data_IF_954288821597
#
_entry.id   IF_954288821597
#
_cell.length_a   1.000
_cell.length_b   1.000
_cell.length_c   1.000
_cell.angle_alpha   90.00
_cell.angle_beta   90.00
_cell.angle_gamma   90.00
#
_symmetry.space_group_name_H-M   'P 1'
#
loop_
_entity.id
_entity.type
_entity.pdbx_description
1 polymer ?
#
# COMPACT_ATOMS: atom_id res chain seq x y z
N UNK A 1 1.32 10.35 -90.85
CA UNK A 1 2.01 8.89 -89.51
C UNK A 1 2.10 10.24 -88.49
N UNK A 2 1.50 10.37 -87.94
CA UNK A 2 1.73 11.68 -86.90
C UNK A 2 1.36 10.69 -84.98
N UNK A 3 2.61 10.31 -84.81
CA UNK A 3 2.80 10.85 -83.35
C UNK A 3 2.22 11.52 -81.96
N UNK A 4 1.41 11.33 -81.44
CA UNK A 4 1.27 11.99 -80.57
C UNK A 4 1.53 11.82 -79.15
N UNK A 5 2.52 12.43 -78.49
CA UNK A 5 3.30 12.49 -77.35
C UNK A 5 2.15 12.69 -76.26
N UNK A 6 1.58 12.02 -75.67
CA UNK A 6 0.68 12.56 -74.35
C UNK A 6 1.79 12.41 -73.03
N UNK A 7 1.79 14.02 -72.74
CA UNK A 7 2.99 14.09 -71.46
C UNK A 7 2.14 13.97 -70.03
N UNK A 8 2.18 12.90 -69.49
CA UNK A 8 1.68 12.87 -67.84
C UNK A 8 2.39 13.44 -67.17
N UNK A 9 1.27 14.41 -66.62
CA UNK A 9 1.91 15.90 -65.50
C UNK A 9 1.48 14.81 -64.43
N UNK A 10 2.73 14.58 -63.35
CA UNK A 10 2.42 13.87 -62.18
C UNK A 10 2.36 14.70 -61.12
N UNK A 11 1.05 15.40 -60.69
CA UNK A 11 0.86 16.01 -59.50
C UNK A 11 1.04 15.54 -58.38
N UNK A 12 2.28 15.97 -57.97
CA UNK A 12 2.92 15.06 -56.38
C UNK A 12 1.95 15.89 -55.54
N UNK A 13 1.08 15.43 -54.58
CA UNK A 13 0.61 16.47 -53.91
C UNK A 13 1.48 15.40 -52.72
N UNK A 14 2.22 16.68 -52.27
CA UNK A 14 2.99 16.75 -50.70
C UNK A 14 2.42 17.54 -49.74
N UNK A 15 0.91 17.33 -49.44
CA UNK A 15 0.63 17.72 -48.02
C UNK A 15 -0.17 17.19 -46.77
N UNK A 16 0.07 16.81 -46.35
CA UNK A 16 -0.53 16.08 -45.04
C UNK A 16 0.28 15.09 -44.20
N UNK A 17 1.47 15.31 -44.15
CA UNK A 17 2.77 14.36 -43.35
C UNK A 17 3.11 15.48 -41.57
N UNK A 18 2.60 16.74 -41.85
CA UNK A 18 3.05 17.56 -40.65
C UNK A 18 2.24 17.24 -39.25
N UNK A 19 0.85 16.93 -39.55
CA UNK A 19 -0.06 16.77 -38.48
C UNK A 19 0.06 15.52 -37.55
N UNK A 20 0.32 14.32 -38.13
CA UNK A 20 0.75 13.08 -37.32
C UNK A 20 1.90 12.81 -36.45
N UNK A 21 3.19 13.71 -36.83
CA UNK A 21 4.27 13.45 -35.98
C UNK A 21 3.86 14.25 -34.61
N UNK A 22 3.23 15.74 -34.73
CA UNK A 22 3.64 16.81 -33.73
C UNK A 22 2.37 15.65 -32.66
N UNK A 23 1.29 15.14 -32.90
CA UNK A 23 0.31 14.37 -32.15
C UNK A 23 1.40 13.29 -31.71
N UNK A 24 2.08 12.90 -32.19
CA UNK A 24 2.74 11.00 -31.88
C UNK A 24 4.02 11.48 -30.50
N UNK A 25 4.29 13.05 -31.09
CA UNK A 25 5.30 13.44 -30.27
C UNK A 25 4.68 14.16 -28.80
N UNK A 26 3.47 14.58 -28.68
CA UNK A 26 2.60 15.24 -27.88
C UNK A 26 2.14 13.87 -26.99
N UNK A 27 1.60 12.78 -27.67
CA UNK A 27 1.13 11.68 -27.10
C UNK A 27 2.32 10.74 -26.33
N UNK A 28 3.47 10.73 -26.82
CA UNK A 28 4.88 10.19 -26.45
C UNK A 28 5.32 10.83 -24.74
N UNK A 29 5.41 12.24 -24.64
CA UNK A 29 5.43 13.14 -23.90
C UNK A 29 4.23 12.74 -22.86
N UNK A 30 3.05 12.69 -22.75
CA UNK A 30 2.29 12.61 -21.93
C UNK A 30 1.94 11.36 -21.60
N UNK A 31 2.54 10.06 -22.44
CA UNK A 31 2.81 8.85 -22.05
C UNK A 31 4.23 8.56 -20.71
N UNK A 32 5.03 9.03 -21.26
CA UNK A 32 6.51 9.07 -20.81
C UNK A 32 5.93 10.07 -19.23
N UNK A 33 5.23 11.37 -18.98
CA UNK A 33 4.67 12.00 -18.18
C UNK A 33 4.25 11.32 -17.14
N UNK A 34 2.89 10.14 -17.61
CA UNK A 34 2.21 9.34 -16.72
C UNK A 34 3.12 8.28 -16.17
N UNK A 35 4.25 7.71 -16.80
CA UNK A 35 5.20 6.96 -16.62
C UNK A 35 5.75 6.79 -15.49
N UNK A 36 6.73 7.95 -15.33
CA UNK A 36 7.12 9.10 -14.61
C UNK A 36 6.22 9.05 -13.05
N UNK A 37 5.04 9.85 -12.88
CA UNK A 37 3.89 9.67 -12.30
C UNK A 37 3.63 8.11 -11.33
N UNK A 38 3.51 7.54 -11.98
CA UNK A 38 3.69 5.85 -11.90
C UNK A 38 4.49 5.11 -11.44
N UNK A 39 5.81 5.52 -11.54
CA UNK A 39 7.08 5.27 -10.75
C UNK A 39 7.61 6.19 -9.40
N UNK A 40 6.76 7.37 -9.35
CA UNK A 40 6.57 7.95 -8.22
C UNK A 40 5.82 7.31 -7.16
N UNK A 41 4.64 7.17 -7.69
CA UNK A 41 3.33 6.65 -7.01
C UNK A 41 3.43 4.85 -6.45
N UNK A 42 4.47 4.01 -6.93
CA UNK A 42 4.98 3.03 -7.04
C UNK A 42 6.18 3.30 -5.56
N UNK A 43 7.19 4.02 -6.17
CA UNK A 43 8.15 4.01 -5.33
C UNK A 43 7.59 4.53 -3.34
N UNK A 44 6.55 5.49 -3.60
CA UNK A 44 5.82 6.24 -2.61
C UNK A 44 5.40 4.90 -1.70
N UNK A 45 4.68 4.02 -2.50
CA UNK A 45 3.97 2.69 -2.00
C UNK A 45 5.26 1.39 -1.54
N UNK A 46 6.05 1.36 -1.91
CA UNK A 46 6.90 0.41 -1.24
C UNK A 46 7.93 1.14 -0.18
N UNK A 47 7.87 2.18 -0.18
CA UNK A 47 8.74 3.19 1.21
C UNK A 47 7.23 3.21 2.45
N UNK A 48 5.89 3.25 1.52
CA UNK A 48 5.15 3.14 2.74
C UNK A 48 5.10 1.75 3.55
N UNK A 49 5.24 0.25 2.45
CA UNK A 49 5.05 -1.01 3.09
C UNK A 49 6.47 -1.42 4.19
N UNK A 50 7.67 -0.94 2.99
CA UNK A 50 8.57 -0.83 4.59
C UNK A 50 8.54 -0.32 5.32
N UNK A 51 8.16 1.05 5.94
CA UNK A 51 7.78 1.70 7.00
C UNK A 51 7.04 0.57 8.10
N UNK A 52 5.92 0.47 7.39
CA UNK A 52 4.71 -0.50 8.30
C UNK A 52 5.39 -1.93 8.91
N UNK A 53 6.33 -2.56 7.55
CA UNK A 53 6.64 -3.74 8.16
C UNK A 53 7.73 -3.33 9.14
N UNK A 54 8.33 -2.26 9.17
CA UNK A 54 9.51 -1.78 9.90
C UNK A 54 8.75 -1.67 11.89
N UNK A 55 7.59 -0.67 11.70
CA UNK A 55 6.70 -0.73 12.77
C UNK A 55 6.26 -1.92 13.37
N UNK A 56 5.79 -2.67 13.04
CA UNK A 56 5.06 -4.22 12.79
C UNK A 56 6.40 -4.84 13.64
N UNK A 57 7.82 -5.01 13.19
CA UNK A 57 8.71 -5.51 13.63
C UNK A 57 8.88 -5.15 15.07
N UNK A 58 9.13 -3.70 15.06
CA UNK A 58 9.27 -3.05 16.16
C UNK A 58 8.83 -3.14 17.57
N UNK A 59 7.54 -2.91 17.31
CA UNK A 59 6.12 -3.40 17.74
C UNK A 59 6.33 -4.80 18.60
N UNK A 60 6.59 -5.73 17.47
CA UNK A 60 6.85 -7.19 18.05
C UNK A 60 7.82 -7.55 19.23
N UNK A 61 8.73 -6.45 18.81
CA UNK A 61 9.94 -6.68 19.84
C UNK A 61 10.02 -6.16 20.87
N UNK A 62 9.37 -4.82 21.21
CA UNK A 62 9.15 -4.15 22.29
C UNK A 62 7.57 -5.14 23.07
N UNK A 63 7.03 -5.77 22.60
CA UNK A 63 6.21 -6.49 23.13
C UNK A 63 6.84 -7.61 23.86
N UNK A 64 7.61 -8.42 23.15
CA UNK A 64 8.32 -9.19 23.49
C UNK A 64 9.08 -8.98 24.67
N UNK A 65 9.35 -7.87 24.88
CA UNK A 65 10.30 -7.34 26.09
C UNK A 65 9.18 -7.04 27.45
N UNK A 66 7.86 -7.22 27.42
CA UNK A 66 6.90 -6.79 28.20
C UNK A 66 6.94 -5.81 28.93
N UNK A 67 7.36 -4.75 28.36
CA UNK A 67 8.10 -3.45 28.64
C UNK A 67 6.56 -2.52 28.72
N UNK A 68 6.18 -2.81 27.82
CA UNK A 68 5.08 -1.70 26.94
C UNK A 68 3.66 -1.59 27.95
N UNK A 69 3.15 -0.68 28.13
CA UNK A 69 1.67 -0.64 28.81
C UNK A 69 0.79 -0.77 27.93
N UNK A 70 -0.70 -0.93 28.25
CA UNK A 70 -1.51 -1.48 27.58
C UNK A 70 -2.19 0.29 26.90
N UNK A 71 -1.88 1.35 26.96
CA UNK A 71 -2.52 2.55 26.50
C UNK A 71 -1.09 2.52 25.39
N UNK A 72 0.12 2.61 25.33
CA UNK A 72 1.15 2.31 24.84
C UNK A 72 0.73 1.38 23.47
N UNK A 73 0.24 0.00 23.69
CA UNK A 73 0.30 -0.79 22.77
C UNK A 73 -1.26 0.02 22.12
N UNK A 74 -2.40 0.35 22.82
CA UNK A 74 -3.16 0.30 22.02
C UNK A 74 -3.48 2.05 20.91
N UNK A 75 -2.53 2.67 21.36
CA UNK A 75 -2.18 3.90 20.61
C UNK A 75 -0.98 3.57 19.15
N UNK A 76 0.13 2.60 19.45
CA UNK A 76 0.67 1.91 18.46
C UNK A 76 0.04 0.87 17.56
N UNK A 77 -1.12 0.41 18.16
CA UNK A 77 -1.93 -0.76 16.87
C UNK A 77 -2.61 0.57 15.81
N UNK A 78 -3.21 1.41 16.84
CA UNK A 78 -3.79 2.47 16.04
C UNK A 78 -3.03 3.25 14.99
N UNK A 79 -2.27 3.87 14.88
CA UNK A 79 -0.93 3.87 14.40
C UNK A 79 -0.92 2.81 12.92
N UNK A 80 -0.82 1.68 13.58
CA UNK A 80 -0.61 0.59 12.33
C UNK A 80 -1.57 0.76 11.14
N UNK A 81 -2.93 0.66 12.04
CA UNK A 81 -4.20 0.58 11.60
C UNK A 81 -3.92 1.50 10.70
N UNK A 82 -3.84 2.88 10.67
CA UNK A 82 -3.73 4.18 10.03
C UNK A 82 -2.95 4.42 8.94
N UNK A 83 -1.82 3.48 8.84
CA UNK A 83 -0.96 3.31 8.10
C UNK A 83 -1.13 2.64 7.44
N UNK A 84 -1.63 1.35 7.60
CA UNK A 84 -2.33 0.08 6.52
C UNK A 84 -3.42 0.67 5.80
N UNK A 85 -4.68 1.49 6.35
CA UNK A 85 -5.32 1.97 5.40
C UNK A 85 -4.99 3.16 4.31
N UNK A 86 -3.92 4.05 4.80
CA UNK A 86 -2.74 4.31 3.82
C UNK A 86 -2.62 3.96 3.07
N UNK A 87 -2.05 2.71 2.61
CA UNK A 87 -1.66 1.84 1.32
C UNK A 87 -2.52 2.04 0.47
N UNK A 88 -2.75 2.20 -0.95
CA UNK A 88 -3.12 2.01 -1.78
C UNK A 88 -2.77 0.81 -2.68
N UNK A 89 -3.98 -0.41 -2.63
CA UNK A 89 -3.87 -1.59 -2.67
C UNK A 89 -4.22 -1.66 -4.69
N UNK A 90 -2.91 -1.90 -5.32
CA UNK A 90 -2.72 -1.75 -6.69
C UNK A 90 -3.15 -2.76 -7.27
N UNK A 91 -3.76 -4.03 -6.64
CA UNK A 91 -3.93 -5.07 -7.15
C UNK A 91 -5.17 -5.98 -5.91
N UNK A 92 -6.07 -6.64 -6.53
CA UNK A 92 -7.02 -7.53 -5.47
C UNK A 92 -6.35 -8.34 -4.74
N UNK A 93 -5.26 -9.01 -4.70
CA UNK A 93 -4.47 -9.92 -4.07
C UNK A 93 -3.80 -8.84 -2.74
N UNK A 94 -3.49 -7.43 -2.67
CA UNK A 94 -2.82 -6.64 -2.17
C UNK A 94 -4.16 -6.09 -0.71
N UNK A 95 -5.09 -5.81 -1.76
CA UNK A 95 -6.34 -5.17 -1.01
C UNK A 95 -6.72 -6.05 -0.12
N UNK A 96 -6.86 -7.50 -0.51
CA UNK A 96 -6.87 -8.75 0.49
C UNK A 96 -6.04 -8.85 1.77
N UNK A 97 -4.88 -8.80 1.35
CA UNK A 97 -4.00 -8.57 2.37
C UNK A 97 -4.23 -7.29 3.74
N UNK A 98 -4.62 -6.25 2.99
CA UNK A 98 -4.84 -5.12 3.55
C UNK A 98 -5.86 -5.10 4.66
N UNK A 99 -7.13 -5.47 3.89
CA UNK A 99 -8.27 -5.24 4.42
C UNK A 99 -8.07 -6.67 5.36
N UNK A 100 -7.55 -8.08 6.03
CA UNK A 100 -7.49 -8.50 6.83
C UNK A 100 -6.47 -8.43 7.82
N UNK A 101 -5.01 -7.54 7.50
CA UNK A 101 -4.27 -6.56 8.32
C UNK A 101 -5.08 -5.68 8.92
N UNK A 102 -5.32 -4.73 8.33
CA UNK A 102 -6.86 -3.95 9.47
C UNK A 102 -8.19 -4.57 10.39
N UNK A 103 -8.53 -5.89 9.82
CA UNK A 103 -10.16 -6.80 10.59
C UNK A 103 -8.95 -7.19 11.61
N UNK A 104 -7.73 -7.43 11.65
CA UNK A 104 -6.68 -7.71 13.03
C UNK A 104 -6.28 -7.37 13.62
N UNK A 105 -6.00 -5.93 13.62
CA UNK A 105 -5.68 -4.76 14.23
C UNK A 105 -6.88 -4.04 14.86
N UNK A 106 -8.02 -4.08 14.62
CA UNK A 106 -9.66 -3.92 15.03
C UNK A 106 -9.79 -4.87 16.00
N UNK A 107 -9.72 -6.18 15.53
CA UNK A 107 -9.80 -7.33 16.65
C UNK A 107 -9.14 -7.22 17.58
N UNK A 108 -7.33 -7.23 17.76
CA UNK A 108 -6.89 -6.83 18.60
C UNK A 108 -6.88 -5.79 20.03
N UNK A 109 -7.13 -4.72 18.79
CA UNK A 109 -7.68 -2.58 19.96
C UNK A 109 -8.85 -3.26 20.63
N UNK A 110 -9.87 -3.96 19.75
CA UNK A 110 -11.02 -4.68 20.38
C UNK A 110 -10.91 -5.75 22.00
N UNK A 111 -10.18 -6.49 21.84
CA UNK A 111 -10.00 -7.45 22.74
C UNK A 111 -9.22 -6.44 24.17
N UNK A 112 -8.36 -5.64 23.57
CA UNK A 112 -7.71 -5.01 24.30
C UNK A 112 -8.67 -3.93 25.23
N UNK A 113 -9.46 -3.54 24.80
CA UNK A 113 -10.06 -2.41 25.24
C UNK A 113 -11.63 -3.38 26.25
N UNK A 114 -11.77 -4.92 25.86
CA UNK A 114 -12.89 -5.62 26.50
C UNK A 114 -12.42 -6.19 27.45
N UNK A 115 -11.02 -6.64 27.42
CA UNK A 115 -10.54 -6.85 29.02
C UNK A 115 -9.99 -5.42 29.87
N UNK A 116 -9.59 -4.83 29.53
CA UNK A 116 -9.65 -3.58 30.44
C UNK A 116 -10.98 -2.79 31.25
N UNK A 117 -12.13 -2.62 30.39
CA UNK A 117 -13.53 -2.81 30.95
C UNK A 117 -13.86 -4.03 31.58
N UNK A 118 -13.40 -5.11 31.46
CA UNK A 118 -13.94 -6.22 32.59
C UNK A 118 -13.77 -6.31 33.98
N UNK A 119 -15.10 -5.76 34.84
CA UNK A 119 -15.38 -5.93 35.92
C UNK A 119 -15.54 -6.94 36.41
N UNK A 120 -15.66 -8.02 35.47
CA UNK A 120 -15.84 -9.29 36.41
C UNK A 120 -14.34 -10.07 36.80
N UNK A 121 -13.52 -9.43 36.18
CA UNK A 121 -12.27 -10.44 36.64
C UNK A 121 -11.25 -9.37 37.71
N UNK A 122 -10.42 -10.20 38.22
CA UNK A 122 -9.88 -9.81 39.21
C UNK A 122 -8.72 -8.87 38.40
N UNK A 123 -7.71 -8.14 38.92
CA UNK A 123 -6.68 -7.48 38.76
C UNK A 123 -5.41 -8.19 37.96
N UNK A 124 -5.31 -9.54 38.82
CA UNK A 124 -4.44 -10.51 38.51
C UNK A 124 -5.09 -11.09 37.14
N UNK A 125 -6.02 -11.72 37.24
CA UNK A 125 -6.50 -12.06 35.81
C UNK A 125 -6.79 -11.34 34.96
N UNK A 126 -7.04 -10.12 35.01
CA UNK A 126 -7.36 -9.17 33.79
C UNK A 126 -5.52 -9.05 33.19
N UNK A 127 -4.54 -8.87 33.93
CA UNK A 127 -3.41 -8.42 34.00
C UNK A 127 -2.72 -9.94 33.10
N UNK A 128 -3.06 -10.99 33.67
CA UNK A 128 -2.72 -12.32 32.48
C UNK A 128 -3.71 -12.81 31.44
N UNK A 129 -4.30 -12.16 30.91
CA UNK A 129 -4.97 -12.04 30.12
C UNK A 129 -4.39 -10.92 28.70
N UNK A 130 -4.41 -10.05 29.86
CA UNK A 130 -3.48 -8.99 28.37
C UNK A 130 -2.09 -9.46 28.63
N UNK A 131 -1.71 -10.22 29.21
CA UNK A 131 -0.15 -10.37 28.97
C UNK A 131 0.09 -11.42 27.48
N UNK A 132 -1.32 -12.69 27.72
CA UNK A 132 -1.44 -13.71 26.78
C UNK A 132 -1.60 -13.06 25.29
N UNK A 133 -2.70 -11.97 25.12
CA UNK A 133 -3.02 -11.00 24.29
C UNK A 133 -1.43 -10.49 23.57
N UNK A 134 -0.79 -9.70 24.45
CA UNK A 134 0.43 -9.21 24.05
C UNK A 134 1.59 -9.99 23.30
N UNK A 135 1.39 -10.90 23.98
CA UNK A 135 2.00 -12.44 23.18
C UNK A 135 1.27 -12.52 22.23
N UNK A 136 0.91 -13.36 21.81
CA UNK A 136 -0.19 -13.23 20.69
C UNK A 136 -0.08 -12.08 19.68
N UNK A 137 -0.12 -10.91 20.00
CA UNK A 137 -0.32 -9.85 19.18
C UNK A 137 1.19 -9.78 18.49
N UNK A 138 2.50 -10.18 19.35
CA UNK A 138 3.69 -10.20 19.02
C UNK A 138 3.87 -10.95 17.96
N UNK A 139 3.21 -12.57 18.37
CA UNK A 139 4.12 -13.40 17.61
C UNK A 139 3.44 -13.33 16.23
N UNK A 140 1.96 -12.45 15.58
CA UNK A 140 1.59 -12.17 14.89
C UNK A 140 1.70 -11.30 13.88
N UNK A 141 2.17 -10.02 14.62
CA UNK A 141 3.26 -9.71 14.13
C UNK A 141 4.36 -9.12 13.32
N UNK A 142 5.15 -10.00 13.94
CA UNK A 142 6.47 -10.72 13.14
C UNK A 142 6.12 -11.60 12.08
N UNK A 143 5.29 -12.42 12.26
CA UNK A 143 5.04 -13.07 11.05
C UNK A 143 4.39 -12.30 9.95
N UNK A 144 3.62 -11.53 9.99
CA UNK A 144 2.93 -10.41 9.00
C UNK A 144 3.92 -9.88 8.38
N UNK A 145 4.95 -9.06 9.51
CA UNK A 145 6.35 -8.31 8.92
C UNK A 145 7.44 -8.86 8.25
N UNK A 146 7.45 -10.47 8.07
CA UNK A 146 8.04 -11.67 7.50
C UNK A 146 7.29 -11.68 5.95
N UNK A 147 5.93 -11.87 5.80
CA UNK A 147 5.16 -12.10 4.76
C UNK A 147 4.59 -11.17 3.87
N UNK A 148 5.43 -10.05 3.77
CA UNK A 148 5.24 -9.03 3.06
C UNK A 148 6.83 -8.80 2.16
#
# INVERSE_FOLDING_TARGET
>A
MQKHLTSIAVATVVAGSGCTVISQYNDVQATQQRVNEKEIELANEEALHADLQNEMKKLSVDLASKRMSNAELDHRLAVLQERNDQLAATNAQEKQKTAQARAQLAQYRAQLAALQRDKSLSDQQAAAQIAKLKEEISKRLAILAAAQ
#
